data_IF_548391271640
#
_entry.id   IF_548391271640
#
_cell.length_a   1.000
_cell.length_b   1.000
_cell.length_c   1.000
_cell.angle_alpha   90.00
_cell.angle_beta   90.00
_cell.angle_gamma   90.00
#
_symmetry.space_group_name_H-M   'P 1'
#
loop_
_entity.id
_entity.type
_entity.pdbx_description
1 polymer ?
#
# COMPACT_ATOMS: atom_id res chain seq x y z
N UNK A 1 -31.34 -2.63 -5.30
CA UNK A 1 -30.01 -1.79 -4.37
C UNK A 1 -28.80 -2.09 -4.62
N UNK A 2 -27.82 -3.22 -5.66
CA UNK A 2 -26.39 -2.94 -5.97
C UNK A 2 -26.23 -1.72 -6.72
N UNK A 3 -27.13 -1.20 -7.79
CA UNK A 3 -26.66 0.03 -8.66
C UNK A 3 -27.20 1.54 -7.87
N UNK A 4 -28.02 1.30 -6.61
CA UNK A 4 -27.55 2.57 -5.90
C UNK A 4 -26.97 2.83 -5.14
N UNK A 5 -26.34 1.18 -4.57
CA UNK A 5 -24.91 1.53 -3.94
C UNK A 5 -23.64 2.07 -4.64
N UNK A 6 -23.36 1.50 -6.30
CA UNK A 6 -22.48 2.31 -6.96
C UNK A 6 -22.86 3.26 -7.49
N UNK A 7 -23.79 3.94 -7.18
CA UNK A 7 -24.05 5.27 -7.93
C UNK A 7 -23.55 6.29 -6.41
N UNK A 8 -24.30 5.61 -5.47
CA UNK A 8 -23.48 6.47 -4.00
C UNK A 8 -22.08 6.61 -3.58
N UNK A 9 -21.78 5.56 -4.27
CA UNK A 9 -19.62 5.00 -3.94
C UNK A 9 -19.27 6.41 -5.16
N UNK A 10 -19.75 5.81 -6.30
CA UNK A 10 -19.25 6.94 -7.57
C UNK A 10 -19.35 8.13 -6.85
N UNK A 11 -20.67 9.30 -6.22
CA UNK A 11 -20.77 10.34 -6.04
C UNK A 11 -19.86 10.52 -4.74
N UNK A 12 -19.65 9.83 -3.99
CA UNK A 12 -18.77 9.99 -2.86
C UNK A 12 -16.86 10.19 -3.31
N UNK A 13 -17.08 9.26 -4.48
CA UNK A 13 -15.75 9.52 -4.75
C UNK A 13 -15.37 10.47 -6.05
N UNK A 14 -16.46 11.04 -6.32
CA UNK A 14 -16.38 12.82 -7.13
C UNK A 14 -16.22 13.68 -5.97
N UNK A 15 -16.98 14.02 -4.47
CA UNK A 15 -16.78 14.95 -3.44
C UNK A 15 -15.60 14.67 -3.51
N UNK A 16 -14.89 13.14 -2.86
CA UNK A 16 -13.77 13.43 -2.69
C UNK A 16 -12.20 13.75 -3.17
N UNK A 17 -12.51 13.48 -5.02
CA UNK A 17 -11.78 13.95 -5.87
C UNK A 17 -11.66 15.55 -5.82
N UNK A 18 -13.09 16.40 -5.55
CA UNK A 18 -13.17 18.11 -5.38
C UNK A 18 -12.33 18.56 -3.80
N UNK A 19 -12.70 17.69 -3.09
CA UNK A 19 -11.69 18.09 -1.72
C UNK A 19 -10.31 17.99 -2.02
N UNK A 20 -9.50 16.61 -2.65
CA UNK A 20 -8.60 16.51 -2.98
C UNK A 20 -7.73 17.42 -4.12
N UNK A 21 -8.56 18.31 -4.60
CA UNK A 21 -8.14 18.80 -5.07
C UNK A 21 -8.26 20.46 -4.57
N UNK A 22 -8.55 20.63 -3.80
CA UNK A 22 -8.85 21.45 -2.69
C UNK A 22 -7.34 21.81 -1.79
N UNK A 23 -7.14 20.24 -1.12
CA UNK A 23 -6.24 19.94 -0.34
C UNK A 23 -4.97 20.23 -0.96
N UNK A 24 -4.62 19.57 -2.41
CA UNK A 24 -3.05 19.80 -3.12
C UNK A 24 -2.88 21.07 -3.31
N UNK A 25 -3.67 22.25 -2.81
CA UNK A 25 -3.02 23.68 -2.49
C UNK A 25 -1.95 23.59 -1.53
N UNK A 26 -2.30 22.68 -0.32
CA UNK A 26 -1.51 22.81 1.00
C UNK A 26 -0.24 21.51 0.44
N UNK A 27 -0.51 20.35 -0.06
CA UNK A 27 -0.04 18.99 0.17
C UNK A 27 1.39 19.14 -1.29
N UNK A 28 0.85 20.04 -2.24
CA UNK A 28 2.59 20.25 -3.59
C UNK A 28 2.92 21.37 -3.17
N UNK A 29 2.57 22.37 -2.80
CA UNK A 29 3.98 23.17 -2.21
C UNK A 29 4.84 22.32 -1.31
N UNK A 30 3.77 21.05 -0.08
CA UNK A 30 4.95 20.48 0.71
C UNK A 30 6.26 19.48 0.26
N UNK A 31 4.83 18.64 -0.64
CA UNK A 31 6.00 17.87 -1.56
C UNK A 31 7.49 18.25 -2.70
N UNK A 32 7.28 19.82 -2.81
CA UNK A 32 8.15 20.36 -3.77
C UNK A 32 9.29 20.94 -2.72
N UNK A 33 8.83 21.33 -1.54
CA UNK A 33 9.64 21.92 -0.36
C UNK A 33 10.67 20.82 0.20
N UNK A 34 10.14 19.36 -0.02
CA UNK A 34 10.69 17.88 0.67
C UNK A 34 11.51 17.77 -0.38
N UNK A 35 11.42 17.99 -1.80
CA UNK A 35 11.77 17.50 -3.28
C UNK A 35 11.51 15.39 -3.03
N UNK A 36 10.68 15.12 -1.99
CA UNK A 36 10.27 14.00 -1.84
C UNK A 36 8.92 14.01 -1.07
N UNK A 37 8.38 12.57 -0.87
CA UNK A 37 6.58 11.92 -1.13
C UNK A 37 6.42 13.42 0.45
N UNK A 38 5.38 13.65 0.61
CA UNK A 38 5.14 14.19 1.69
C UNK A 38 4.90 13.21 2.82
N UNK A 39 4.49 12.13 2.72
CA UNK A 39 4.75 10.89 3.59
C UNK A 39 5.44 10.03 3.00
N UNK A 40 5.77 8.98 3.65
CA UNK A 40 6.23 7.49 3.06
C UNK A 40 7.24 8.55 2.08
N UNK A 41 8.62 9.26 2.94
CA UNK A 41 9.01 9.55 2.05
C UNK A 41 10.16 8.59 1.34
N UNK A 42 10.89 7.77 2.27
CA UNK A 42 12.10 6.58 2.11
C UNK A 42 11.11 5.49 2.20
N UNK A 43 11.96 4.00 2.05
CA UNK A 43 11.06 2.51 1.49
C UNK A 43 11.84 2.18 0.53
N UNK A 44 11.98 0.82 0.97
CA UNK A 44 12.60 -0.63 0.33
C UNK A 44 11.56 -1.19 -0.68
N UNK A 45 11.64 -1.59 -1.59
CA UNK A 45 11.43 -2.51 -3.03
C UNK A 45 11.70 -3.72 -2.34
N UNK A 46 10.92 -4.54 -2.72
CA UNK A 46 11.03 -6.26 -2.92
C UNK A 46 9.90 -6.51 -3.78
N UNK A 47 11.00 -7.59 -4.32
CA UNK A 47 10.28 -8.34 -5.66
C UNK A 47 9.12 -10.06 -4.66
N UNK A 48 8.00 -9.76 -5.05
CA UNK A 48 6.90 -10.46 -4.36
C UNK A 48 6.39 -11.33 -5.33
N UNK A 49 5.38 -12.23 -4.91
CA UNK A 49 4.29 -12.89 -5.47
C UNK A 49 2.99 -12.93 -4.51
N UNK A 50 2.31 -13.17 -5.24
CA UNK A 50 0.48 -13.01 -4.35
C UNK A 50 0.15 -14.13 -5.02
N UNK A 51 -0.73 -15.14 -4.11
CA UNK A 51 -1.17 -16.29 -4.08
C UNK A 51 -2.22 -16.10 -3.46
N UNK A 52 -3.76 -16.69 -4.47
CA UNK A 52 -4.65 -16.54 -3.47
C UNK A 52 -5.81 -18.12 -3.71
N UNK A 53 -6.44 -17.89 -2.89
CA UNK A 53 -7.36 -19.27 -2.73
C UNK A 53 -8.87 -18.65 -3.38
N UNK A 54 -9.53 -17.65 -3.14
CA UNK A 54 -10.92 -17.27 -3.50
C UNK A 54 -11.10 -16.88 -5.00
N UNK A 55 -11.26 -17.98 -5.79
CA UNK A 55 -11.93 -17.62 -7.04
C UNK A 55 -12.01 -16.22 -7.33
N UNK A 56 -12.89 -15.30 -6.41
CA UNK A 56 -13.04 -13.37 -6.64
C UNK A 56 -11.70 -12.97 -6.84
N UNK A 57 -10.27 -13.50 -5.82
CA UNK A 57 -9.26 -12.70 -6.04
C UNK A 57 -8.52 -13.52 -7.08
N UNK A 58 -8.87 -14.79 -7.69
CA UNK A 58 -7.74 -14.91 -8.64
C UNK A 58 -6.88 -14.00 -9.85
N UNK A 59 -8.07 -13.12 -10.20
CA UNK A 59 -7.17 -11.72 -11.03
C UNK A 59 -6.50 -11.19 -10.44
N UNK A 60 -6.08 -10.81 -8.88
CA UNK A 60 -4.82 -10.69 -8.22
C UNK A 60 -3.94 -11.60 -8.22
N UNK A 61 -3.94 -12.71 -8.53
CA UNK A 61 -2.78 -13.35 -8.19
C UNK A 61 -1.73 -13.27 -9.22
N UNK A 62 -0.37 -13.62 -8.63
CA UNK A 62 0.93 -13.58 -9.66
C UNK A 62 1.80 -13.01 -9.09
N UNK A 63 2.93 -12.46 -10.00
CA UNK A 63 4.38 -11.76 -9.49
C UNK A 63 3.89 -10.28 -9.01
N UNK A 64 4.68 -9.97 -8.17
CA UNK A 64 4.50 -8.21 -7.89
C UNK A 64 5.58 -8.17 -7.18
N UNK A 65 5.72 -6.15 -7.24
CA UNK A 65 6.34 -5.70 -6.37
C UNK A 65 5.74 -5.42 -4.91
N UNK A 66 6.28 -4.77 -4.14
CA UNK A 66 6.20 -4.47 -2.41
C UNK A 66 6.56 -3.11 -2.40
N UNK A 67 6.60 -2.30 -2.35
CA UNK A 67 7.69 -1.06 -1.60
C UNK A 67 6.91 -0.97 0.09
N UNK A 68 7.92 -1.01 0.93
CA UNK A 68 7.80 -0.98 2.22
C UNK A 68 8.07 0.47 2.86
N UNK A 69 7.46 0.89 4.06
CA UNK A 69 7.77 2.79 4.29
C UNK A 69 7.77 3.38 5.83
N UNK A 70 8.58 3.84 6.16
CA UNK A 70 7.65 4.77 7.62
C UNK A 70 7.15 6.04 6.54
N UNK A 71 5.69 6.54 7.40
CA UNK A 71 5.45 7.26 7.07
C UNK A 71 5.53 8.60 7.13
N UNK A 72 6.12 8.87 8.31
CA UNK A 72 6.80 9.96 9.04
C UNK A 72 8.49 10.59 9.31
N UNK A 73 8.66 8.83 10.03
CA UNK A 73 10.18 9.25 10.55
C UNK A 73 10.78 8.33 9.17
N UNK A 74 12.11 8.75 9.49
CA UNK A 74 13.15 8.45 8.73
C UNK A 74 13.86 6.81 8.65
N UNK A 75 14.53 5.93 7.60
CA UNK A 75 15.01 4.79 8.13
C UNK A 75 15.51 4.95 9.34
N UNK A 76 15.34 3.60 10.72
CA UNK A 76 16.10 3.25 11.50
C UNK A 76 15.18 4.10 12.64
N UNK A 77 14.55 5.06 12.55
CA UNK A 77 13.88 5.45 13.80
C UNK A 77 13.18 4.85 14.45
N UNK A 78 13.20 5.09 15.47
CA UNK A 78 12.67 3.95 16.19
C UNK A 78 11.00 5.25 17.67
N UNK A 79 10.67 6.07 16.71
CA UNK A 79 9.67 6.91 16.88
C UNK A 79 8.23 6.31 16.32
N UNK A 80 7.53 6.33 17.37
CA UNK A 80 5.70 6.17 16.96
C UNK A 80 5.62 6.11 15.00
N UNK A 81 5.17 5.68 14.61
CA UNK A 81 5.05 5.59 13.18
C UNK A 81 4.12 5.38 12.20
N UNK A 82 3.47 5.36 11.43
CA UNK A 82 2.58 3.97 10.89
C UNK A 82 3.44 3.42 8.98
N UNK A 83 3.62 2.19 9.64
CA UNK A 83 4.14 1.69 7.96
C UNK A 83 2.62 1.68 6.93
N UNK A 84 3.68 1.81 5.83
CA UNK A 84 2.65 1.80 4.71
C UNK A 84 3.39 0.50 3.74
N UNK A 85 2.39 0.07 3.04
CA UNK A 85 2.88 -1.20 2.13
C UNK A 85 1.84 -0.84 0.53
N UNK A 86 2.43 -0.58 0.00
CA UNK A 86 2.32 -0.27 -1.67
C UNK A 86 2.83 -1.68 -2.31
N UNK A 87 1.21 -2.35 -3.24
CA UNK A 87 1.73 -3.42 -3.74
C UNK A 87 1.39 -3.44 -5.27
N UNK A 88 2.23 -3.56 -6.20
CA UNK A 88 2.12 -3.66 -7.16
C UNK A 88 1.74 -4.94 -7.99
N UNK A 89 1.31 -5.41 -8.19
CA UNK A 89 0.44 -6.32 -9.21
C UNK A 89 0.60 -7.16 -10.62
N UNK A 90 1.24 -7.56 -11.35
CA UNK A 90 1.87 -7.66 -11.92
C UNK A 90 1.77 -8.79 -13.19
N UNK A 91 1.52 -8.84 -14.65
CA UNK A 91 1.46 -9.56 -15.74
C UNK A 91 1.95 -10.99 -15.61
N UNK A 92 3.45 -10.32 -16.05
CA UNK A 92 4.70 -10.64 -15.57
C UNK A 92 6.24 -9.80 -14.58
N UNK A 93 6.99 -10.50 -14.11
CA UNK A 93 7.53 -9.51 -13.43
C UNK A 93 8.76 -8.57 -14.27
N UNK A 94 8.79 -7.85 -13.52
CA UNK A 94 9.18 -6.28 -13.87
C UNK A 94 9.46 -5.20 -13.19
N UNK A 95 10.47 -4.69 -13.33
CA UNK A 95 10.72 -3.64 -12.58
C UNK A 95 9.76 -2.14 -12.87
N UNK A 96 9.46 -2.27 -13.92
CA UNK A 96 9.11 -1.00 -14.75
C UNK A 96 7.32 -0.85 -14.43
N UNK A 97 6.13 0.20 -14.51
CA UNK A 97 5.32 -0.11 -14.43
C UNK A 97 4.60 -0.62 -16.23
N UNK A 98 3.70 -1.84 -16.12
CA UNK A 98 3.37 -1.95 -17.27
C UNK A 98 1.32 -1.72 -17.22
N UNK A 99 1.08 -1.51 -18.95
CA UNK A 99 -0.17 -2.19 -19.04
C UNK A 99 -0.67 -3.22 -18.17
N UNK A 100 -2.34 -2.93 -18.02
CA UNK A 100 -2.51 -4.36 -17.03
C UNK A 100 -1.84 -4.71 -15.51
N UNK A 101 -0.89 -3.76 -15.10
CA UNK A 101 -0.55 -3.69 -13.63
C UNK A 101 -1.84 -3.13 -12.89
N UNK A 102 -1.66 -3.82 -11.42
CA UNK A 102 -2.59 -3.21 -10.71
C UNK A 102 -2.13 -2.59 -9.04
N UNK A 103 -2.14 -1.15 -8.45
CA UNK A 103 -1.54 -0.86 -7.82
C UNK A 103 -2.83 -1.25 -6.36
N UNK A 104 -2.11 -1.30 -5.24
CA UNK A 104 -3.32 -1.55 -4.06
C UNK A 104 -1.98 -1.34 -3.01
N UNK A 105 -2.58 -0.13 -1.65
CA UNK A 105 -2.04 0.85 -1.07
C UNK A 105 -2.82 0.28 0.74
N UNK A 106 -1.55 -0.30 1.29
CA UNK A 106 -1.94 -0.87 2.96
C UNK A 106 -1.29 0.04 3.75
N UNK A 107 -1.89 0.49 4.81
CA UNK A 107 -1.42 1.14 5.83
C UNK A 107 -1.64 0.27 7.48
N UNK A 108 -0.23 0.77 8.10
CA UNK A 108 -0.20 -0.04 9.47
C UNK A 108 -1.51 0.14 10.23
N UNK A 109 -2.78 0.81 10.08
CA UNK A 109 -3.81 0.87 10.64
C UNK A 109 -5.20 0.42 9.98
N UNK A 110 -6.22 0.45 10.93
CA UNK A 110 -6.98 -0.10 10.11
C UNK A 110 -8.39 0.50 9.57
N UNK A 111 -8.15 1.69 9.91
CA UNK A 111 -9.08 2.61 9.71
C UNK A 111 -8.81 4.35 10.54
N UNK A 112 -8.88 5.57 9.59
CA UNK A 112 -8.72 6.86 10.23
C UNK A 112 -9.19 7.33 11.75
N UNK A 113 -10.37 6.35 12.00
CA UNK A 113 -11.13 6.44 13.66
C UNK A 113 -9.90 5.95 14.73
N UNK A 114 -9.26 4.75 14.24
CA UNK A 114 -8.19 4.19 14.86
C UNK A 114 -6.92 4.48 14.93
N UNK A 115 -6.75 5.27 13.57
CA UNK A 115 -5.32 5.77 13.14
C UNK A 115 -4.52 6.47 14.57
N UNK A 116 -4.64 6.57 15.07
CA UNK A 116 -3.95 7.24 16.35
C UNK A 116 -3.24 6.12 17.25
N UNK A 117 -4.45 4.95 18.10
CA UNK A 117 -3.98 4.10 18.43
C UNK A 117 -3.25 3.13 17.55
N UNK A 118 -3.60 2.45 16.62
CA UNK A 118 -3.21 1.84 15.69
C UNK A 118 -1.52 2.36 15.47
N UNK A 119 -1.19 3.54 15.27
CA UNK A 119 0.23 3.86 15.21
C UNK A 119 1.67 3.68 16.43
N UNK A 120 0.37 4.22 17.46
CA UNK A 120 1.17 3.73 18.63
C UNK A 120 1.09 2.01 19.37
N UNK A 121 0.82 1.32 18.28
CA UNK A 121 1.23 -0.10 18.77
C UNK A 121 1.64 -0.04 17.44
N UNK A 122 2.21 0.28 16.22
CA UNK A 122 2.69 -0.54 15.21
C UNK A 122 4.23 -0.60 15.26
N UNK A 123 5.11 -1.84 15.47
CA UNK A 123 5.92 -2.26 15.51
C UNK A 123 6.88 -1.64 14.26
N UNK A 124 7.38 -0.29 14.66
CA UNK A 124 8.27 0.32 13.44
C UNK A 124 9.65 -0.21 13.41
N UNK A 125 10.28 -1.16 14.23
CA UNK A 125 11.45 -2.37 14.18
C UNK A 125 11.28 -3.37 13.26
N UNK A 126 10.16 -3.33 12.76
CA UNK A 126 9.43 -4.75 11.97
C UNK A 126 8.62 -4.27 10.89
N UNK A 127 8.76 -4.44 9.48
CA UNK A 127 7.85 -4.49 8.69
C UNK A 127 7.14 -5.38 8.34
N UNK A 128 7.43 -6.89 8.74
CA UNK A 128 6.52 -8.14 9.22
C UNK A 128 5.60 -8.39 10.26
N UNK A 129 5.87 -7.49 11.05
CA UNK A 129 5.52 -7.89 12.61
C UNK A 129 3.99 -7.15 12.80
N UNK A 130 3.31 -6.38 11.25
CA UNK A 130 2.54 -5.56 11.53
C UNK A 130 1.04 -6.23 10.82
N UNK A 131 -0.16 -5.69 11.10
CA UNK A 131 -1.29 -6.00 10.53
C UNK A 131 -1.21 -4.60 9.63
N UNK A 132 -1.37 -4.69 7.98
CA UNK A 132 -1.82 -3.62 7.37
C UNK A 132 -3.25 -3.59 6.50
N UNK A 133 -3.53 -2.93 6.36
CA UNK A 133 -5.30 -2.63 5.75
C UNK A 133 -5.02 -1.50 4.90
N UNK A 134 -6.29 -1.94 3.60
CA UNK A 134 -6.37 -0.98 2.82
C UNK A 134 -7.37 0.73 3.04
N UNK A 135 -7.09 0.15 4.53
CA UNK A 135 -8.21 1.34 5.16
C UNK A 135 -9.32 1.76 4.52
N UNK A 136 -8.99 1.95 3.55
CA UNK A 136 -10.31 1.92 2.39
C UNK A 136 -11.40 0.78 1.67
N UNK A 137 -12.13 1.02 1.39
CA UNK A 137 -13.15 0.09 0.60
C UNK A 137 -12.72 -0.04 -0.91
N UNK A 138 -12.33 -1.18 -1.56
CA UNK A 138 -11.55 -1.26 -3.46
C UNK A 138 -13.20 -1.92 -3.53
N UNK A 139 -13.64 -1.29 -4.81
CA UNK A 139 -14.80 -2.68 -5.90
C UNK A 139 -13.61 -3.81 -6.00
N UNK A 140 -14.36 -5.07 -5.95
CA UNK A 140 -13.66 -6.15 -6.44
C UNK A 140 -14.85 -6.38 -7.19
N UNK A 141 -14.65 -6.87 -8.63
CA UNK A 141 -15.47 -7.76 -9.08
C UNK A 141 -16.12 -9.14 -8.49
N UNK A 142 -17.76 -9.48 -8.40
CA UNK A 142 -18.52 -10.10 -8.08
C UNK A 142 -18.60 -10.50 -6.26
N UNK A 143 -17.82 -9.44 -5.86
CA UNK A 143 -17.96 -9.39 -4.34
C UNK A 143 -18.27 -7.61 -3.78
N UNK A 144 -18.00 -6.60 -4.20
CA UNK A 144 -18.31 -5.27 -4.19
C UNK A 144 -17.29 -4.70 -3.42
N UNK A 145 -17.81 -3.82 -2.42
CA UNK A 145 -16.69 -2.86 -1.75
C UNK A 145 -16.07 -3.70 -0.74
N UNK A 146 -15.16 -4.05 -0.71
CA UNK A 146 -14.09 -4.86 -0.10
C UNK A 146 -13.15 -4.09 0.91
N UNK A 147 -12.25 -4.37 1.67
CA UNK A 147 -11.27 -4.02 2.34
C UNK A 147 -10.33 -5.69 2.80
N UNK A 148 -9.32 -5.14 2.04
CA UNK A 148 -7.96 -6.53 2.30
C UNK A 148 -7.17 -6.01 3.44
N UNK A 149 -6.43 -6.95 4.07
CA UNK A 149 -5.80 -7.10 5.31
C UNK A 149 -4.87 -7.94 4.98
N UNK A 150 -3.32 -7.58 5.04
CA UNK A 150 -2.08 -8.72 5.42
C UNK A 150 -2.21 -8.66 6.70
N UNK A 151 -2.06 -9.70 7.19
CA UNK A 151 -1.71 -10.08 8.71
C UNK A 151 -0.26 -10.69 9.07
N UNK A 152 0.49 -10.46 9.62
CA UNK A 152 1.90 -10.61 10.32
C UNK A 152 2.00 -11.99 9.92
N UNK A 153 2.54 -13.00 9.90
CA UNK A 153 3.30 -14.41 9.66
C UNK A 153 2.90 -14.98 11.18
N UNK A 154 2.46 -15.90 11.82
CA UNK A 154 2.04 -17.00 12.90
C UNK A 154 3.22 -16.76 13.76
N UNK A 155 4.15 -16.68 13.29
CA UNK A 155 5.81 -17.02 14.79
C UNK A 155 6.86 -16.03 13.72
N UNK A 156 7.36 -15.12 14.56
CA UNK A 156 8.44 -14.26 14.49
C UNK A 156 9.69 -14.81 15.18
N UNK A 157 10.67 -15.82 15.05
CA UNK A 157 11.76 -15.66 15.29
C UNK A 157 12.24 -14.63 16.54
N UNK A 158 12.74 -14.64 17.53
CA UNK A 158 12.98 -13.51 18.52
C UNK A 158 14.36 -12.33 18.05
N UNK A 159 15.06 -13.40 17.18
CA UNK A 159 16.46 -12.68 17.14
C UNK A 159 16.82 -12.87 15.67
N UNK A 160 16.29 -11.62 14.98
CA UNK A 160 16.00 -11.67 13.67
C UNK A 160 17.21 -10.18 12.68
N UNK A 161 17.86 -9.50 13.89
CA UNK A 161 18.54 -8.46 13.03
C UNK A 161 18.46 -7.33 14.13
N UNK A 162 19.45 -6.42 13.94
CA UNK A 162 19.45 -4.74 14.97
C UNK A 162 18.32 -4.05 14.52
N UNK A 163 17.77 -3.78 13.54
CA UNK A 163 16.99 -2.93 12.50
C UNK A 163 15.78 -3.62 11.91
N UNK A 164 14.80 -2.90 11.20
CA UNK A 164 13.68 -3.52 10.59
C UNK A 164 14.60 -3.67 8.99
N UNK A 165 15.61 -3.10 8.54
CA UNK A 165 15.93 -4.02 7.12
C UNK A 165 16.95 -5.12 7.30
N UNK A 166 17.55 -5.37 8.61
CA UNK A 166 18.05 -6.82 9.05
C UNK A 166 17.24 -7.36 9.47
N UNK A 167 16.25 -7.27 9.71
CA UNK A 167 14.88 -8.45 10.25
C UNK A 167 14.54 -8.55 8.69
N UNK A 168 14.07 -7.71 7.69
CA UNK A 168 13.29 -8.07 6.32
C UNK A 168 14.62 -9.08 5.30
N UNK A 169 15.65 -9.03 6.09
CA UNK A 169 17.27 -9.15 4.97
C UNK A 169 17.08 -10.82 5.60
N UNK A 170 16.84 -11.09 6.95
CA UNK A 170 17.30 -12.40 7.31
C UNK A 170 15.69 -12.78 7.15
N UNK A 171 14.26 -12.63 7.17
CA UNK A 171 13.10 -13.17 6.80
C UNK A 171 13.20 -13.63 5.03
N UNK A 172 14.01 -12.61 4.46
CA UNK A 172 13.97 -12.81 3.02
C UNK A 172 14.59 -14.05 3.27
N UNK A 173 16.28 -14.01 3.39
CA UNK A 173 17.43 -14.85 3.36
C UNK A 173 16.70 -16.44 4.01
N UNK A 174 15.39 -16.58 4.91
CA UNK A 174 15.44 -17.81 5.39
C UNK A 174 13.53 -17.76 5.03
N UNK A 175 13.26 -17.28 3.67
CA UNK A 175 11.90 -17.90 3.06
C UNK A 175 10.57 -17.70 4.59
N UNK A 176 10.65 -16.91 4.98
CA UNK A 176 9.70 -16.09 5.99
C UNK A 176 9.11 -15.43 5.94
N UNK A 177 9.51 -14.34 4.63
CA UNK A 177 8.60 -12.67 4.51
C UNK A 177 7.57 -13.16 3.87
N UNK A 178 6.71 -13.77 4.67
CA UNK A 178 4.72 -14.19 4.07
C UNK A 178 3.86 -13.31 4.87
N UNK A 179 2.81 -12.92 4.56
CA UNK A 179 1.89 -12.29 5.08
C UNK A 179 0.89 -12.33 4.63
N UNK A 180 -0.19 -13.58 5.23
CA UNK A 180 -1.68 -14.28 5.24
C UNK A 180 -2.10 -13.22 4.34
N UNK A 181 -3.07 -13.07 3.41
CA UNK A 181 -3.74 -12.23 2.32
C UNK A 181 -5.20 -12.07 3.32
N UNK A 182 -5.89 -11.41 3.70
CA UNK A 182 -6.98 -12.26 5.11
C UNK A 182 -8.57 -10.70 4.10
N UNK A 183 -9.18 -11.41 4.06
CA UNK A 183 -10.97 -10.69 3.72
C UNK A 183 -11.84 -10.85 4.58
N UNK A 184 -12.28 -10.19 4.98
CA UNK A 184 -13.42 -10.32 6.36
C UNK A 184 -12.09 -11.32 7.83
N UNK A 185 -11.62 -11.08 7.90
CA UNK A 185 -11.35 -12.11 8.57
C UNK A 185 -10.78 -13.31 8.50
N UNK A 186 -11.24 -14.15 7.26
CA UNK A 186 -10.84 -15.11 6.71
C UNK A 186 -9.18 -15.04 5.53
N UNK A 187 -8.59 -16.40 5.66
CA UNK A 187 -7.45 -16.34 5.09
C UNK A 187 -7.81 -16.77 3.65
N UNK A 188 -7.49 -15.95 2.59
CA UNK A 188 -7.87 -15.52 1.61
C UNK A 188 -6.83 -16.02 0.64
N UNK A 189 -5.51 -15.53 0.72
CA UNK A 189 -4.21 -15.98 -0.16
C UNK A 189 -2.76 -15.62 1.00
N UNK A 190 -1.96 -15.14 0.33
CA UNK A 190 -0.66 -14.68 0.83
C UNK A 190 0.37 -13.91 -0.06
N UNK A 191 0.99 -12.90 0.24
CA UNK A 191 1.72 -12.06 -0.41
C UNK A 191 3.10 -12.97 0.40
N UNK A 192 4.43 -13.46 -0.42
CA UNK A 192 4.99 -13.72 -0.55
C UNK A 192 6.31 -12.68 -0.89
N UNK A 193 7.08 -12.37 0.26
CA UNK A 193 8.33 -11.36 -0.50
C UNK A 193 9.70 -12.62 -0.77
N UNK A 194 10.32 -12.00 -2.17
CA UNK A 194 10.99 -12.94 -2.33
C UNK A 194 12.47 -12.53 -2.41
N UNK A 195 12.80 -11.22 -2.41
CA UNK A 195 13.84 -10.40 -2.45
C UNK A 195 14.12 -9.36 -2.58
N UNK A 196 14.66 -8.25 -1.73
CA UNK A 196 15.07 -6.99 -1.88
C UNK A 196 15.51 -6.56 -3.05
N UNK A 197 15.17 -5.41 -3.74
CA UNK A 197 15.63 -4.98 -4.75
C UNK A 197 16.53 -3.91 -4.89
N UNK A 198 17.94 -3.61 -5.24
CA UNK A 198 18.61 -2.47 -5.24
C UNK A 198 18.07 -1.13 -6.54
N UNK A 199 16.76 -1.08 -6.29
CA UNK A 199 16.51 -0.22 -7.26
C UNK A 199 15.84 1.24 -6.47
N UNK A 200 15.80 2.61 -6.53
CA UNK A 200 15.58 3.57 -5.97
C UNK A 200 14.23 3.45 -5.96
N UNK A 201 13.46 3.06 -5.06
CA UNK A 201 11.91 3.24 -4.15
C UNK A 201 11.26 4.36 -4.65
N UNK A 202 11.62 5.06 -4.90
CA UNK A 202 11.07 6.87 -5.51
C UNK A 202 11.03 6.50 -7.05
N UNK A 203 11.35 5.57 -7.44
CA UNK A 203 10.90 5.31 -8.74
C UNK A 203 9.37 4.39 -9.07
N UNK A 204 9.05 3.34 -7.76
CA UNK A 204 7.88 2.83 -7.58
C UNK A 204 6.60 3.79 -7.41
N UNK A 205 6.39 4.19 -8.17
CA UNK A 205 5.34 5.37 -7.89
C UNK A 205 3.68 4.67 -7.83
N UNK A 206 3.06 4.47 -6.99
CA UNK A 206 1.66 4.00 -6.62
C UNK A 206 0.36 4.96 -7.28
N UNK A 207 -0.15 4.35 -8.34
CA UNK A 207 -1.40 5.07 -9.00
C UNK A 207 -2.63 4.53 -8.23
N UNK A 208 -3.96 5.22 -7.89
CA UNK A 208 -4.80 5.03 -8.07
C UNK A 208 -5.76 4.14 -9.32
N UNK A 209 -4.93 4.80 -10.22
CA UNK A 209 -5.60 4.93 -11.64
C UNK A 209 -4.93 3.42 -12.68
N UNK A 210 -4.37 3.08 -11.62
CA UNK A 210 -3.84 1.60 -12.11
C UNK A 210 -4.28 0.42 -11.41
N UNK A 211 -5.30 -0.28 -12.00
CA UNK A 211 -6.90 -1.14 -11.88
C UNK A 211 -6.65 -2.19 -12.72
N UNK A 212 -5.37 -2.90 -13.46
CA UNK A 212 -5.97 -3.60 -14.54
C UNK A 212 -6.04 -5.14 -13.88
N UNK A 213 -5.83 -5.23 -13.36
CA UNK A 213 -7.03 -6.35 -12.72
C UNK A 213 -7.93 -6.20 -12.12
N UNK A 214 -9.15 -4.99 -12.62
CA UNK A 214 -10.29 -4.58 -12.22
C UNK A 214 -10.78 -4.41 -11.11
N UNK A 215 -9.70 -4.33 -9.75
CA UNK A 215 -10.06 -3.92 -8.56
C UNK A 215 -10.22 -2.05 -8.07
N UNK A 216 -11.00 -1.35 -7.97
CA UNK A 216 -11.30 -0.26 -8.39
C UNK A 216 -11.14 0.47 -7.11
N UNK A 217 -10.78 1.96 -6.68
CA UNK A 217 -11.17 2.51 -5.68
C UNK A 217 -12.33 3.26 -5.13
N UNK A 218 -12.59 2.87 -4.10
CA UNK A 218 -14.20 3.63 -3.82
C UNK A 218 -14.07 4.54 -2.96
N UNK A 219 -15.33 5.28 -2.89
CA UNK A 219 -15.51 6.07 -1.84
C UNK A 219 -14.94 7.78 -1.96
N UNK A 220 -15.05 8.21 -0.77
CA UNK A 220 -14.62 9.82 -0.31
C UNK A 220 -13.00 9.65 -0.52
N UNK A 221 -12.76 9.11 0.50
CA UNK A 221 -10.91 9.00 0.83
C UNK A 221 -10.31 8.54 -0.39
N UNK A 222 -10.30 7.22 -1.17
CA UNK A 222 -10.04 7.01 -2.16
C UNK A 222 -9.82 8.18 -3.47
N UNK A 223 -11.45 9.24 -3.69
CA UNK A 223 -11.22 10.13 -4.47
C UNK A 223 -10.07 11.08 -4.52
N UNK A 224 -10.24 11.93 -2.49
CA UNK A 224 -9.02 12.44 -2.03
C UNK A 224 -8.15 11.90 -2.60
N UNK A 225 -7.30 10.55 -2.67
CA UNK A 225 -6.28 10.28 -3.10
C UNK A 225 -6.10 10.11 -4.34
N UNK A 226 -6.94 9.87 -5.60
CA UNK A 226 -7.21 10.43 -7.01
C UNK A 226 -6.75 11.69 -7.59
N UNK A 227 -6.69 12.71 -7.00
CA UNK A 227 -6.78 13.87 -6.87
C UNK A 227 -4.46 14.61 -6.39
N UNK A 228 -4.86 14.14 -5.31
CA UNK A 228 -3.82 14.64 -4.43
C UNK A 228 -2.05 14.13 -5.07
N UNK A 229 -2.66 12.38 -5.10
CA UNK A 229 -0.82 11.69 -6.01
C UNK A 229 -0.77 12.27 -7.11
N UNK A 230 -1.28 12.33 -8.13
CA UNK A 230 -1.28 12.47 -9.49
C UNK A 230 -0.30 13.88 -9.33
N UNK A 231 -0.96 14.84 -8.87
CA UNK A 231 -0.37 16.34 -8.41
C UNK A 231 1.13 16.34 -7.91
N UNK A 232 0.83 15.98 -6.42
CA UNK A 232 2.08 15.90 -5.78
C UNK A 232 3.44 14.91 -6.47
N UNK A 233 2.89 13.84 -7.21
CA UNK A 233 4.22 13.17 -8.27
C UNK A 233 4.60 14.01 -9.05
N UNK A 234 3.34 14.90 -9.90
CA UNK A 234 3.47 16.08 -11.20
C UNK A 234 4.71 16.95 -10.04
N UNK A 235 4.11 17.43 -9.16
CA UNK A 235 5.01 18.30 -8.69
C UNK A 235 6.19 18.13 -8.54
N UNK A 236 6.74 16.70 -8.29
CA UNK A 236 7.82 16.38 -7.87
C UNK A 236 8.87 16.27 -8.74
N UNK A 237 8.68 15.69 -9.83
CA UNK A 237 8.95 15.31 -11.12
C UNK A 237 9.54 17.03 -11.94
N UNK A 238 8.77 18.36 -12.04
CA UNK A 238 8.98 19.22 -12.36
C UNK A 238 10.28 19.48 -11.60
N UNK A 239 10.44 19.38 -10.55
CA UNK A 239 12.29 19.88 -9.68
C UNK A 239 12.98 18.93 -9.69
N UNK A 240 12.59 17.73 -10.84
CA UNK A 240 14.04 16.98 -11.33
C UNK A 240 13.79 15.78 -9.75
N UNK A 241 13.01 15.55 -9.40
CA UNK A 241 12.35 14.20 -8.49
C UNK A 241 12.31 12.95 -8.73
#
# INVERSE_FOLDING_TARGET
>A
MRVLAAIGWALLFAIGAAIGLALSLVIVPVSLCRRARAVHAEGVVCRAELTTRDPALAALAGPALVRLSGAFEAEGSTGSDVLGLELRLQRAASDDPRSGDQDLMFASFESFATAARDRARTDVGDYLANRYSMVTPWWLPGRGGVVLKLAPPPAQPAARGADRLARLDADLAADRARLPLTLAGEPVGELRLVARLAIDDRTLRASMFRHGRGVRPLGLRNGIRATVYPLSQLARRLRGG
#
